data_IF_678237967188
#
_entry.id   IF_678237967188
#
_cell.length_a   1.000
_cell.length_b   1.000
_cell.length_c   1.000
_cell.angle_alpha   90.00
_cell.angle_beta   90.00
_cell.angle_gamma   90.00
#
_symmetry.space_group_name_H-M   'P 1'
#
loop_
_entity.id
_entity.type
_entity.pdbx_description
1 polymer ?
#
# COMPACT_ATOMS: atom_id res chain seq x y z
N UNK A 1 -29.26 -63.93 48.70
CA UNK A 1 -29.40 -63.85 47.30
C UNK A 1 -28.72 -62.19 46.30
N UNK A 2 -27.82 -62.60 46.68
CA UNK A 2 -26.44 -61.90 45.97
C UNK A 2 -26.74 -61.42 44.46
N UNK A 3 -26.31 -60.72 43.82
CA UNK A 3 -25.55 -60.27 43.02
C UNK A 3 -27.18 -58.89 42.16
N UNK A 4 -25.90 -57.56 42.37
CA UNK A 4 -26.29 -56.31 41.38
C UNK A 4 -25.44 -55.56 41.92
N UNK A 5 -24.30 -55.50 42.36
CA UNK A 5 -23.24 -54.12 42.55
C UNK A 5 -22.07 -54.39 41.55
N UNK A 6 -22.20 -54.11 40.51
CA UNK A 6 -20.65 -53.95 39.54
C UNK A 6 -21.50 -53.18 38.11
N UNK A 7 -21.42 -51.86 37.99
CA UNK A 7 -21.11 -51.43 36.95
C UNK A 7 -21.18 -49.91 37.00
N UNK A 8 -20.56 -48.91 37.24
CA UNK A 8 -20.50 -47.40 37.05
C UNK A 8 -19.63 -47.00 37.56
N UNK A 9 -18.12 -47.42 37.23
CA UNK A 9 -17.15 -46.72 37.25
C UNK A 9 -16.33 -46.74 35.74
N UNK A 10 -16.80 -46.02 34.74
CA UNK A 10 -15.97 -45.75 33.57
C UNK A 10 -16.76 -44.60 32.29
N UNK A 11 -15.92 -43.09 32.91
CA UNK A 11 -16.16 -42.30 31.94
C UNK A 11 -15.82 -40.90 32.84
N UNK A 12 -14.54 -40.85 32.99
CA UNK A 12 -13.76 -39.57 33.24
C UNK A 12 -12.62 -39.84 32.56
N UNK A 13 -12.38 -39.62 31.30
CA UNK A 13 -10.99 -39.18 30.10
C UNK A 13 -11.21 -38.51 29.02
N UNK A 14 -11.90 -37.38 29.26
CA UNK A 14 -12.27 -37.14 27.92
C UNK A 14 -11.88 -35.28 28.06
N UNK A 15 -11.12 -34.57 28.76
CA UNK A 15 -10.98 -33.12 28.76
C UNK A 15 -9.71 -32.29 28.65
N UNK A 16 -8.41 -33.36 28.13
CA UNK A 16 -7.25 -33.07 28.14
C UNK A 16 -6.51 -32.73 26.54
N UNK A 17 -7.33 -32.94 25.72
CA UNK A 17 -7.02 -32.71 24.50
C UNK A 17 -7.24 -31.27 23.74
N UNK A 18 -8.49 -31.07 24.07
CA UNK A 18 -9.07 -29.40 23.63
C UNK A 18 -8.14 -28.23 24.11
N UNK A 19 -7.54 -28.36 25.91
CA UNK A 19 -7.16 -27.44 26.07
C UNK A 19 -5.66 -27.20 25.71
N UNK A 20 -4.98 -28.04 25.44
CA UNK A 20 -3.83 -28.51 24.98
C UNK A 20 -3.49 -27.78 23.19
N UNK A 21 -4.69 -28.10 22.68
CA UNK A 21 -4.88 -27.49 21.06
C UNK A 21 -5.43 -25.98 21.13
N UNK A 22 -6.06 -25.11 22.06
CA UNK A 22 -6.73 -24.72 21.87
C UNK A 22 -5.32 -23.09 22.63
N UNK A 23 -4.46 -23.56 23.31
CA UNK A 23 -3.36 -23.11 24.18
C UNK A 23 -1.73 -23.12 22.57
N UNK A 24 -2.03 -24.33 21.97
CA UNK A 24 -1.32 -24.02 21.25
C UNK A 24 -1.28 -23.05 19.75
N UNK A 25 -2.77 -23.05 19.54
CA UNK A 25 -2.99 -22.37 18.66
C UNK A 25 -3.29 -20.97 18.53
N UNK A 26 -3.61 -20.39 19.94
CA UNK A 26 -3.49 -19.22 20.95
C UNK A 26 -2.11 -18.63 20.45
N UNK A 27 -1.50 -19.66 20.95
CA UNK A 27 0.29 -19.00 20.99
C UNK A 27 1.28 -18.52 19.81
N UNK A 28 0.59 -19.70 18.79
CA UNK A 28 0.88 -19.47 17.45
C UNK A 28 0.06 -18.54 16.84
N UNK A 29 -1.05 -17.79 17.07
CA UNK A 29 -1.31 -16.83 16.10
C UNK A 29 -0.40 -15.36 16.70
N UNK A 30 -0.47 -15.34 17.95
CA UNK A 30 0.15 -14.38 18.09
C UNK A 30 1.84 -14.14 18.15
N UNK A 31 2.44 -15.47 17.99
CA UNK A 31 3.63 -15.07 17.12
C UNK A 31 3.26 -14.59 15.73
N UNK A 32 2.62 -15.31 14.91
CA UNK A 32 1.98 -14.81 13.60
C UNK A 32 1.89 -12.91 13.55
N UNK A 33 1.41 -12.44 14.57
CA UNK A 33 0.54 -11.46 14.52
C UNK A 33 1.86 -10.71 14.99
N UNK A 34 2.65 -11.03 15.67
CA UNK A 34 3.93 -10.25 16.40
C UNK A 34 5.41 -10.12 15.16
N UNK A 35 4.84 -11.13 14.34
CA UNK A 35 5.76 -11.08 12.49
C UNK A 35 4.95 -9.99 12.18
N UNK A 36 4.17 -9.24 11.92
CA UNK A 36 3.44 -8.41 11.29
C UNK A 36 3.65 -7.26 11.56
N UNK A 37 3.90 -6.99 12.89
CA UNK A 37 4.13 -5.56 13.33
C UNK A 37 5.06 -4.65 12.71
N UNK A 38 6.34 -5.12 12.00
CA UNK A 38 7.53 -3.98 11.75
C UNK A 38 6.80 -3.53 10.49
N UNK A 39 5.94 -4.79 9.48
CA UNK A 39 4.83 -4.46 8.94
C UNK A 39 3.99 -3.27 8.68
N UNK A 40 3.71 -3.77 9.67
CA UNK A 40 2.25 -3.19 9.64
C UNK A 40 2.41 -1.13 10.17
N UNK A 41 3.34 -1.72 11.02
CA UNK A 41 3.83 0.11 11.76
C UNK A 41 4.56 0.79 10.95
N UNK A 42 4.13 1.73 10.97
CA UNK A 42 4.89 3.27 10.38
C UNK A 42 6.21 3.26 11.52
N UNK A 43 7.25 3.80 11.26
CA UNK A 43 8.64 4.06 11.62
C UNK A 43 8.49 5.29 12.67
N UNK A 44 8.53 5.19 14.09
CA UNK A 44 8.14 6.05 14.96
C UNK A 44 9.03 7.72 14.78
N UNK A 45 9.92 7.07 14.35
CA UNK A 45 11.07 8.34 14.25
C UNK A 45 11.22 9.41 12.72
N UNK A 46 10.43 8.15 11.85
CA UNK A 46 10.72 8.89 10.34
C UNK A 46 8.65 9.36 10.00
N UNK A 47 8.92 10.66 10.11
CA UNK A 47 7.66 11.23 9.76
C UNK A 47 7.83 11.69 7.89
N UNK A 48 8.83 11.78 7.43
CA UNK A 48 8.88 12.66 6.11
C UNK A 48 10.21 11.49 5.35
N UNK A 49 9.52 11.73 4.15
CA UNK A 49 10.12 10.95 2.98
C UNK A 49 10.67 11.80 1.70
N UNK A 50 11.84 12.15 1.48
CA UNK A 50 11.85 12.63 0.17
C UNK A 50 12.95 12.48 -1.03
N UNK A 51 13.06 12.07 -1.89
CA UNK A 51 13.79 11.46 -3.03
C UNK A 51 13.56 12.29 -4.31
N UNK A 52 14.72 11.75 -5.17
CA UNK A 52 14.21 12.52 -6.52
C UNK A 52 13.66 11.51 -7.32
N UNK A 53 13.46 11.19 -7.86
CA UNK A 53 12.71 10.13 -9.06
C UNK A 53 13.09 10.37 -10.38
N UNK A 54 12.86 8.54 -10.96
CA UNK A 54 13.06 8.72 -12.49
C UNK A 54 11.67 7.79 -12.60
N UNK A 55 10.91 8.01 -13.65
CA UNK A 55 9.83 7.15 -13.39
C UNK A 55 9.44 7.22 -14.91
N UNK A 56 9.67 5.59 -15.24
CA UNK A 56 9.48 5.23 -16.88
C UNK A 56 7.87 4.88 -17.37
N UNK A 57 7.07 5.39 -17.49
CA UNK A 57 6.18 4.90 -17.96
C UNK A 57 5.71 3.99 -18.91
N UNK A 58 5.26 3.07 -18.93
CA UNK A 58 4.93 1.99 -19.69
C UNK A 58 3.38 1.97 -20.86
N UNK A 59 2.65 2.45 -21.50
CA UNK A 59 1.71 2.23 -22.19
C UNK A 59 1.59 1.59 -24.04
N UNK A 60 0.50 0.28 -23.89
CA UNK A 60 0.77 0.04 -25.55
C UNK A 60 2.29 -0.19 -26.23
N UNK A 61 3.23 -0.45 -25.19
CA UNK A 61 4.59 -0.87 -26.25
C UNK A 61 5.42 0.27 -26.16
N UNK A 62 4.86 1.83 -26.09
CA UNK A 62 5.54 3.10 -25.44
C UNK A 62 5.88 3.21 -24.16
N UNK A 63 7.14 4.13 -24.43
CA UNK A 63 8.13 4.22 -23.31
C UNK A 63 8.26 5.60 -22.11
N UNK A 64 7.75 6.43 -21.59
CA UNK A 64 8.79 7.86 -21.38
C UNK A 64 9.35 7.58 -20.14
N UNK A 65 10.44 8.48 -20.13
CA UNK A 65 10.96 8.22 -18.68
C UNK A 65 10.89 9.81 -18.28
N UNK A 66 9.96 9.86 -17.09
CA UNK A 66 10.47 11.38 -16.55
C UNK A 66 10.85 11.49 -15.40
N UNK A 67 11.69 12.76 -14.93
CA UNK A 67 12.71 12.64 -13.52
C UNK A 67 11.49 13.77 -12.79
N UNK A 68 11.40 13.45 -11.44
CA UNK A 68 10.89 13.97 -10.29
C UNK A 68 11.63 14.03 -9.35
N UNK A 69 10.30 14.43 -8.20
CA UNK A 69 10.64 14.46 -6.81
C UNK A 69 9.43 13.45 -6.10
N UNK A 70 9.63 12.87 -5.07
CA UNK A 70 8.58 12.43 -4.55
C UNK A 70 9.05 13.23 -2.94
N UNK A 71 8.01 13.37 -2.15
CA UNK A 71 7.80 14.25 -1.16
C UNK A 71 6.33 12.99 -0.55
N UNK A 72 6.98 12.66 1.19
CA UNK A 72 5.90 12.17 1.53
C UNK A 72 5.78 12.85 3.11
N UNK A 73 4.85 13.04 3.63
CA UNK A 73 4.71 13.46 5.21
C UNK A 73 3.47 12.28 5.55
N UNK A 74 3.78 11.72 6.27
CA UNK A 74 3.11 10.59 6.89
C UNK A 74 1.40 11.59 7.82
N UNK A 75 0.34 10.91 7.30
CA UNK A 75 -1.11 11.08 7.36
C UNK A 75 -0.94 12.82 7.11
N UNK A 76 -0.47 13.17 6.19
CA UNK A 76 -0.81 14.50 5.46
C UNK A 76 -0.55 14.61 4.12
N UNK A 77 0.59 14.07 3.42
CA UNK A 77 0.63 13.96 2.05
C UNK A 77 1.17 13.01 1.53
N UNK A 78 1.28 12.43 0.30
CA UNK A 78 2.27 12.22 -1.32
C UNK A 78 2.09 12.96 -2.04
N UNK A 79 2.92 13.48 -2.41
CA UNK A 79 3.23 14.05 -3.51
C UNK A 79 4.66 13.63 -4.33
N UNK A 80 4.04 13.55 -5.97
CA UNK A 80 5.28 12.98 -6.80
C UNK A 80 4.82 14.31 -8.41
N UNK A 81 6.02 15.17 -7.79
CA UNK A 81 6.38 16.26 -9.13
C UNK A 81 7.17 15.73 -9.79
N UNK A 82 6.72 16.44 -11.52
CA UNK A 82 7.69 16.15 -12.76
C UNK A 82 8.54 17.61 -13.34
N UNK A 83 9.79 17.09 -13.70
CA UNK A 83 10.23 18.00 -14.00
C UNK A 83 10.56 18.02 -15.12
N UNK A 84 10.26 18.84 -16.55
CA UNK A 84 10.99 19.24 -18.04
C UNK A 84 12.41 19.51 -17.73
N UNK A 85 13.06 19.37 -18.30
CA UNK A 85 14.69 19.39 -18.50
C UNK A 85 15.32 19.27 -16.71
N UNK A 86 14.88 18.62 -16.16
CA UNK A 86 15.25 18.88 -14.44
C UNK A 86 15.14 20.42 -13.40
N UNK A 87 14.34 21.43 -14.18
CA UNK A 87 14.28 23.05 -13.83
C UNK A 87 13.09 22.82 -13.39
N UNK A 88 11.82 22.72 -14.93
CA UNK A 88 11.00 23.43 -14.51
C UNK A 88 9.62 22.08 -14.42
N UNK A 89 8.81 22.43 -13.14
CA UNK A 89 8.03 21.58 -13.25
C UNK A 89 6.73 21.42 -13.78
N UNK A 90 6.44 20.39 -14.63
CA UNK A 90 4.84 20.70 -15.45
C UNK A 90 3.70 20.04 -14.55
N UNK A 91 4.03 19.28 -14.15
CA UNK A 91 2.73 18.51 -13.56
C UNK A 91 2.88 17.74 -12.20
N UNK A 92 2.01 17.45 -11.02
CA UNK A 92 2.49 17.23 -9.79
C UNK A 92 0.78 16.19 -10.01
N UNK A 93 1.21 15.15 -9.14
CA UNK A 93 -0.16 14.39 -8.30
C UNK A 93 0.63 14.43 -6.91
N UNK A 94 -0.85 14.83 -6.67
CA UNK A 94 -0.94 15.29 -4.85
C UNK A 94 -2.06 14.81 -4.05
N UNK A 95 -1.55 13.84 -3.11
CA UNK A 95 -2.45 13.07 -2.27
C UNK A 95 -2.24 13.74 -1.34
N UNK A 96 -3.73 14.03 -0.31
CA UNK A 96 -3.75 14.51 0.63
C UNK A 96 -4.95 13.73 1.55
N UNK A 97 -5.17 13.71 2.72
CA UNK A 97 -6.17 12.90 3.14
C UNK A 97 -7.89 12.89 2.29
N UNK A 98 -8.13 13.87 2.29
CA UNK A 98 -9.52 14.60 1.65
C UNK A 98 -9.76 14.02 -0.07
N UNK A 99 -8.56 14.32 -0.77
CA UNK A 99 -8.59 14.13 -2.38
C UNK A 99 -7.10 14.08 -3.25
N UNK A 100 -7.19 13.10 -4.14
CA UNK A 100 -6.07 13.23 -5.10
C UNK A 100 -6.23 14.18 -5.97
N UNK A 101 -5.24 14.86 -6.40
CA UNK A 101 -5.20 16.23 -7.34
C UNK A 101 -4.01 15.74 -8.51
N UNK A 102 -4.40 15.57 -10.07
CA UNK A 102 -3.54 15.58 -10.70
C UNK A 102 -3.51 16.72 -11.03
N UNK A 103 -2.03 17.89 -11.23
CA UNK A 103 -2.14 19.10 -11.66
C UNK A 103 -1.30 19.57 -12.70
N UNK A 104 -1.55 20.30 -13.83
CA UNK A 104 -1.13 20.22 -15.04
C UNK A 104 -0.49 21.63 -15.25
N UNK A 105 0.65 21.75 -14.70
CA UNK A 105 1.71 23.52 -14.20
C UNK A 105 1.82 24.04 -15.67
N UNK A 106 1.66 23.51 -16.72
CA UNK A 106 1.92 23.84 -17.97
C UNK A 106 0.47 25.00 -18.40
N UNK A 107 -0.77 23.94 -18.52
CA UNK A 107 -1.92 24.71 -18.68
C UNK A 107 -2.53 25.41 -18.08
N UNK A 108 -2.72 25.55 -17.01
CA UNK A 108 -3.11 25.35 -15.60
C UNK A 108 -4.59 25.02 -15.87
N UNK A 109 -4.35 23.32 -15.61
CA UNK A 109 -5.49 22.51 -15.39
C UNK A 109 -5.47 21.78 -14.08
N UNK A 110 -5.89 21.17 -13.07
CA UNK A 110 -5.82 20.42 -12.67
C UNK A 110 -7.64 19.24 -12.75
N UNK A 111 -7.43 17.74 -11.96
CA UNK A 111 -8.37 17.06 -11.97
C UNK A 111 -8.37 16.36 -10.20
N UNK A 112 -9.58 16.41 -9.90
CA UNK A 112 -9.69 16.02 -8.73
C UNK A 112 -10.52 14.76 -8.69
N UNK A 113 -9.79 13.72 -7.29
CA UNK A 113 -10.46 12.62 -7.36
C UNK A 113 -11.01 12.24 -5.68
N UNK A 114 -11.84 12.68 -4.79
CA UNK A 114 -12.54 12.50 -4.40
C UNK A 114 -13.11 11.28 -4.02
N UNK A 115 -12.28 10.38 -2.39
CA UNK A 115 -12.33 9.61 -1.78
C UNK A 115 -13.64 9.29 -1.45
N UNK A 116 -14.29 10.03 -0.64
CA UNK A 116 -15.61 10.17 -0.50
C UNK A 116 -16.44 9.70 -0.95
N UNK A 117 -16.34 9.98 -2.41
CA UNK A 117 -17.16 9.75 -3.75
C UNK A 117 -17.58 8.73 -4.02
N UNK A 118 -18.54 7.53 -4.08
CA UNK A 118 -18.79 6.34 -5.28
C UNK A 118 -17.91 5.50 -4.76
N UNK A 119 -17.72 4.44 -5.96
CA UNK A 119 -17.06 3.23 -6.14
C UNK A 119 -16.22 3.50 -4.93
N UNK A 120 -15.08 4.49 -5.00
CA UNK A 120 -13.84 4.46 -4.44
C UNK A 120 -14.06 4.38 -2.58
N UNK A 121 -15.21 4.89 -2.01
CA UNK A 121 -15.58 5.11 -0.86
C UNK A 121 -15.95 3.42 -0.36
N UNK A 122 -16.72 3.16 -1.62
CA UNK A 122 -17.34 1.46 -1.13
C UNK A 122 -16.04 0.51 -1.03
N UNK A 123 -15.30 0.36 -1.67
CA UNK A 123 -14.04 -0.35 -2.12
C UNK A 123 -12.93 -0.03 -0.91
N UNK A 124 -13.29 1.02 -0.17
CA UNK A 124 -12.26 1.47 0.55
C UNK A 124 -10.72 2.16 0.27
N UNK A 125 -10.95 2.95 -1.10
CA UNK A 125 -9.93 3.42 -1.88
C UNK A 125 -9.64 4.70 -0.99
N UNK A 126 -9.16 5.17 -0.36
CA UNK A 126 -8.71 6.26 0.80
C UNK A 126 -7.15 6.50 0.88
N UNK A 127 -6.49 7.87 1.00
CA UNK A 127 -5.30 8.13 1.36
C UNK A 127 -4.74 7.10 2.02
N UNK A 128 -5.26 6.74 3.55
CA UNK A 128 -4.42 5.58 4.15
C UNK A 128 -3.89 4.19 2.92
N UNK A 129 -5.06 3.96 2.87
CA UNK A 129 -4.60 2.64 1.54
C UNK A 129 -3.72 3.44 0.80
N UNK A 130 -3.89 4.46 0.24
CA UNK A 130 -2.66 4.94 -0.80
C UNK A 130 -1.43 5.21 -0.47
N UNK A 131 -1.48 5.79 0.74
CA UNK A 131 -0.15 6.15 1.66
C UNK A 131 0.13 4.69 1.78
N UNK A 132 -0.34 3.59 2.13
CA UNK A 132 0.39 2.18 2.75
C UNK A 132 1.27 1.94 1.75
N UNK A 133 0.84 2.09 0.36
CA UNK A 133 1.25 1.51 -1.14
C UNK A 133 3.16 2.27 -1.00
N UNK A 134 2.56 3.65 -0.86
CA UNK A 134 4.50 4.39 -1.24
C UNK A 134 5.14 4.25 -0.01
N UNK A 135 4.23 3.90 1.57
CA UNK A 135 5.37 3.90 2.60
C UNK A 135 5.80 2.24 2.95
N UNK A 136 5.11 1.18 1.54
CA UNK A 136 5.61 0.27 1.68
C UNK A 136 5.14 -0.70 3.32
N UNK A 137 3.64 -0.79 3.43
CA UNK A 137 2.90 -1.19 4.92
C UNK A 137 2.28 -2.10 4.40
N UNK A 138 1.69 -2.59 5.14
CA UNK A 138 0.28 -3.48 5.01
C UNK A 138 -0.90 -2.40 5.59
N UNK A 139 -1.93 -2.79 5.19
CA UNK A 139 -3.37 -2.12 5.20
C UNK A 139 -4.43 -2.65 4.89
N UNK A 140 -5.64 -2.50 5.37
CA UNK A 140 -7.14 -2.85 5.43
C UNK A 140 -7.67 -2.16 4.75
N UNK A 141 -8.25 -2.23 3.29
CA UNK A 141 -8.95 -0.81 2.62
C UNK A 141 -10.26 -0.59 3.68
N UNK A 142 -10.22 1.13 3.96
CA UNK A 142 -10.46 1.66 4.54
C UNK A 142 -10.59 2.12 5.98
N UNK A 143 -9.46 1.42 6.41
CA UNK A 143 -8.98 1.44 7.41
C UNK A 143 -7.53 2.45 8.00
N UNK A 144 -8.33 3.26 8.78
CA UNK A 144 -6.74 4.24 8.88
C UNK A 144 -5.67 3.85 10.01
N UNK A 145 -5.54 2.60 10.79
CA UNK A 145 -4.52 1.86 11.86
C UNK A 145 -4.93 0.45 11.68
N UNK A 146 -3.80 -0.08 11.10
CA UNK A 146 -3.66 -1.48 10.95
C UNK A 146 -2.81 -1.91 11.80
N UNK A 147 -1.75 -1.44 12.56
CA UNK A 147 -0.76 -2.21 13.71
C UNK A 147 -1.88 -2.28 14.60
N UNK A 148 -2.07 -1.69 15.25
CA UNK A 148 -3.19 -2.13 16.16
C UNK A 148 -3.64 -3.64 16.35
N UNK A 149 -4.31 -4.14 15.11
CA UNK A 149 -4.93 -4.99 14.64
C UNK A 149 -4.37 -6.23 13.84
N UNK A 150 -2.62 -6.32 13.98
CA UNK A 150 -1.81 -7.72 13.18
C UNK A 150 -3.51 -8.86 13.27
N UNK A 151 -3.79 -9.03 14.07
CA UNK A 151 -4.66 -10.27 14.77
C UNK A 151 -5.63 -10.07 13.51
N UNK A 152 -6.00 -9.73 12.44
CA UNK A 152 -7.20 -9.66 11.65
C UNK A 152 -6.11 -9.94 10.05
N UNK A 153 -5.27 -10.16 9.96
CA UNK A 153 -4.54 -10.73 8.66
C UNK A 153 -4.20 -12.28 9.14
N UNK A 154 -4.27 -12.93 8.13
CA UNK A 154 -3.76 -14.79 8.19
C UNK A 154 -2.45 -14.74 7.01
N UNK A 155 -1.50 -15.69 7.62
CA UNK A 155 -0.63 -15.73 6.89
C UNK A 155 -0.16 -16.84 6.14
N UNK A 156 0.18 -17.36 5.46
CA UNK A 156 0.05 -18.26 4.24
C UNK A 156 1.69 -18.88 4.08
N UNK A 157 2.61 -19.72 3.87
CA UNK A 157 3.62 -20.30 3.70
C UNK A 157 4.00 -20.49 2.29
N UNK A 158 4.12 -19.67 1.03
CA UNK A 158 4.46 -19.80 0.05
C UNK A 158 6.06 -20.13 -0.43
N UNK A 159 6.14 -21.07 -0.53
CA UNK A 159 7.72 -21.75 -1.06
C UNK A 159 8.74 -20.74 0.07
N UNK A 160 9.50 -19.82 -0.68
CA UNK A 160 10.43 -18.59 0.13
C UNK A 160 9.70 -17.95 0.47
N UNK A 161 8.68 -17.64 0.05
CA UNK A 161 7.99 -16.06 0.67
C UNK A 161 6.60 -16.37 1.79
N UNK A 162 5.60 -15.24 2.11
CA UNK A 162 4.88 -15.25 3.12
C UNK A 162 3.91 -14.80 2.14
N UNK A 163 2.64 -15.28 2.01
CA UNK A 163 1.61 -14.19 1.83
C UNK A 163 0.59 -14.07 3.25
N UNK A 164 0.67 -13.09 2.82
CA UNK A 164 -0.49 -12.09 4.13
C UNK A 164 -1.85 -11.96 3.51
N UNK A 165 -2.99 -11.91 4.15
CA UNK A 165 -3.87 -11.47 3.43
C UNK A 165 -4.99 -10.56 5.06
N UNK A 166 -5.48 -9.42 4.55
CA UNK A 166 -6.38 -9.60 5.80
C UNK A 166 -7.90 -10.68 5.70
N UNK A 167 -7.71 -10.70 7.26
CA UNK A 167 -8.69 -11.52 7.09
C UNK A 167 -10.19 -11.82 6.74
N UNK A 168 -10.81 -10.50 6.83
CA UNK A 168 -11.61 -9.91 6.41
C UNK A 168 -11.25 -8.76 5.05
N UNK A 169 -11.72 -9.61 4.02
CA UNK A 169 -11.65 -8.71 2.78
C UNK A 169 -13.29 -8.54 2.46
N UNK A 170 -12.83 -6.89 1.86
CA UNK A 170 -14.13 -6.23 1.15
C UNK A 170 -13.82 -5.78 -0.23
N UNK A 171 -14.75 -5.25 -1.02
CA UNK A 171 -14.66 -4.95 -2.26
C UNK A 171 -13.52 -4.86 -3.07
N UNK A 172 -12.82 -4.18 -2.68
CA UNK A 172 -11.06 -4.13 -3.04
C UNK A 172 -10.46 -5.26 -1.87
N UNK A 173 -9.78 -6.16 -2.75
CA UNK A 173 -9.13 -7.76 -1.93
C UNK A 173 -7.64 -7.49 -2.44
N UNK A 174 -6.94 -7.40 -1.46
CA UNK A 174 -5.38 -7.25 -1.17
C UNK A 174 -4.81 -8.69 -0.63
N UNK A 175 -3.62 -8.96 -1.22
CA UNK A 175 -2.76 -9.47 -0.96
C UNK A 175 -1.31 -9.02 -0.94
N UNK A 176 -0.72 -9.84 -0.06
CA UNK A 176 0.98 -9.20 0.04
C UNK A 176 1.87 -10.47 0.86
N UNK A 177 2.90 -9.89 -0.42
CA UNK A 177 3.86 -11.08 -0.49
C UNK A 177 5.06 -10.40 0.58
N UNK A 178 5.85 -10.98 1.27
CA UNK A 178 6.65 -10.46 2.31
C UNK A 178 7.91 -11.76 2.00
N UNK A 179 9.22 -11.32 2.37
CA UNK A 179 10.36 -12.45 2.62
C UNK A 179 9.73 -13.15 3.64
N UNK A 180 10.47 -14.77 4.11
CA UNK A 180 10.27 -15.94 4.62
C UNK A 180 9.94 -15.17 6.39
N UNK A 181 10.80 -14.22 6.79
CA UNK A 181 10.51 -13.64 8.02
C UNK A 181 10.05 -12.63 8.26
N UNK A 182 8.77 -12.64 7.42
CA UNK A 182 8.14 -11.16 7.55
C UNK A 182 8.77 -9.82 8.02
N UNK A 183 9.91 -9.59 7.44
CA UNK A 183 10.62 -8.41 7.32
C UNK A 183 10.43 -7.70 6.37
N UNK A 184 10.17 -7.67 5.18
CA UNK A 184 10.21 -6.57 4.01
C UNK A 184 9.07 -7.20 3.33
N UNK A 185 8.08 -6.12 2.81
CA UNK A 185 7.32 -6.47 2.57
C UNK A 185 7.79 -6.34 0.40
N UNK A 186 7.39 -6.90 -0.59
CA UNK A 186 7.86 -7.12 -1.71
C UNK A 186 7.07 -6.81 -2.54
N UNK A 187 5.50 -7.69 -2.40
CA UNK A 187 4.77 -6.84 -3.29
C UNK A 187 3.26 -7.02 -2.80
N UNK A 188 2.82 -5.98 -3.33
CA UNK A 188 1.31 -6.21 -2.91
C UNK A 188 0.69 -6.11 -4.22
N UNK A 189 -1.09 -6.92 -4.15
CA UNK A 189 -1.64 -6.90 -5.07
C UNK A 189 -3.22 -6.55 -4.98
N UNK A 190 -3.40 -6.44 -5.57
CA UNK A 190 -5.29 -4.93 -5.25
C UNK A 190 -5.71 -5.79 -6.52
N UNK A 191 -7.11 -6.22 -6.29
CA UNK A 191 -7.67 -6.20 -7.39
C UNK A 191 -9.58 -5.86 -6.65
N UNK A 192 -9.45 -5.54 -7.95
CA UNK A 192 -11.10 -4.54 -7.85
C UNK A 192 -12.14 -4.92 -9.11
N UNK A 193 -13.33 -5.82 -9.06
CA UNK A 193 -13.72 -5.95 -10.51
C UNK A 193 -13.09 -6.40 -11.40
N UNK A 194 -12.94 -5.94 -12.69
CA UNK A 194 -12.39 -6.17 -13.87
C UNK A 194 -10.89 -5.39 -13.70
N UNK A 195 -10.54 -5.09 -12.55
CA UNK A 195 -9.03 -4.25 -12.09
C UNK A 195 -8.13 -4.77 -11.64
N UNK A 196 -6.90 -4.88 -11.81
CA UNK A 196 -5.88 -5.57 -10.88
C UNK A 196 -4.56 -4.59 -10.92
N UNK A 197 -3.72 -4.64 -9.44
CA UNK A 197 -2.96 -3.67 -10.04
C UNK A 197 -1.81 -4.68 -9.20
N UNK A 198 -0.69 -4.53 -9.32
CA UNK A 198 0.61 -5.27 -8.56
C UNK A 198 1.47 -3.96 -8.60
N UNK A 199 1.99 -3.74 -7.04
CA UNK A 199 3.28 -3.26 -7.39
C UNK A 199 4.24 -4.11 -6.35
N UNK A 200 5.51 -4.21 -7.19
CA UNK A 200 6.71 -4.75 -6.35
C UNK A 200 7.19 -3.79 -5.85
N UNK A 201 8.09 -4.30 -4.91
CA UNK A 201 9.35 -3.06 -4.27
C UNK A 201 10.64 -4.03 -4.53
N UNK A 202 11.29 -3.35 -4.80
CA UNK A 202 13.04 -3.93 -4.53
C UNK A 202 13.68 -3.05 -4.39
N UNK A 203 15.11 -2.98 -4.23
CA UNK A 203 16.54 -2.50 -3.61
C UNK A 203 16.03 -1.70 -2.70
N UNK A 204 15.80 -2.42 -1.72
CA UNK A 204 15.86 -1.92 -0.04
C UNK A 204 17.13 -1.45 0.51
N UNK A 205 16.97 0.37 0.81
CA UNK A 205 18.23 0.84 1.46
C UNK A 205 17.51 1.11 2.93
N UNK A 206 18.56 1.03 3.61
CA UNK A 206 17.96 1.31 4.79
C UNK A 206 18.58 3.09 5.10
N UNK A 207 17.03 3.88 5.57
CA UNK A 207 17.10 5.13 6.11
C UNK A 207 17.12 5.03 7.64
N UNK A 208 18.19 5.71 8.26
CA UNK A 208 17.92 5.51 10.51
C UNK A 208 17.40 4.22 9.81
N UNK A 209 16.56 3.56 11.05
CA UNK A 209 16.23 2.24 11.19
C UNK A 209 15.14 1.40 10.40
N UNK A 210 15.09 2.07 8.92
CA UNK A 210 13.80 2.04 8.41
C UNK A 210 14.06 1.28 6.99
N UNK A 211 14.18 -0.01 6.62
CA UNK A 211 13.91 -0.27 5.29
C UNK A 211 13.41 -0.11 4.26
N UNK A 212 13.98 1.17 3.48
CA UNK A 212 12.61 1.83 2.60
C UNK A 212 13.46 0.82 0.91
N UNK A 213 12.08 0.79 0.04
CA UNK A 213 12.41 0.28 -1.03
C UNK A 213 12.67 1.32 -2.23
N UNK A 214 13.69 1.48 -2.55
CA UNK A 214 14.25 2.91 -3.33
C UNK A 214 13.91 2.29 -5.26
N UNK A 215 13.57 1.13 -4.87
CA UNK A 215 12.90 0.42 -7.12
C UNK A 215 11.05 0.15 -6.82
N UNK A 216 10.22 0.60 -7.44
CA UNK A 216 8.92 0.35 -7.19
C UNK A 216 8.48 -0.15 -8.67
N UNK A 217 7.99 -1.16 -8.72
CA UNK A 217 7.23 -1.85 -10.14
C UNK A 217 5.86 -1.82 -10.08
N UNK A 218 5.20 -0.64 -10.55
CA UNK A 218 3.90 -0.44 -10.63
C UNK A 218 3.09 -1.26 -12.16
N UNK A 219 2.05 -2.14 -12.16
CA UNK A 219 1.38 -2.05 -13.24
C UNK A 219 -0.24 -2.54 -12.50
N UNK A 220 -0.97 -1.77 -13.53
CA UNK A 220 -2.62 -1.62 -13.04
C UNK A 220 -2.81 -2.11 -14.87
N UNK A 221 -3.93 -3.09 -14.81
CA UNK A 221 -4.19 -3.50 -15.77
C UNK A 221 -6.13 -3.86 -15.63
N UNK A 222 -6.80 -3.48 -17.07
CA UNK A 222 -8.08 -3.96 -16.70
C UNK A 222 -8.11 -5.08 -18.33
N UNK A 223 -9.72 -5.11 -18.41
CA UNK A 223 -9.62 -6.42 -19.63
C UNK A 223 -8.76 -6.21 -20.85
N UNK A 224 -8.93 -4.94 -21.09
CA UNK A 224 -8.40 -4.39 -22.48
C UNK A 224 -7.16 -3.88 -22.37
N UNK A 225 -6.09 -3.11 -21.01
CA UNK A 225 -4.89 -2.15 -21.20
C UNK A 225 -4.36 -3.04 -19.74
N UNK A 226 -3.05 -2.58 -19.91
CA UNK A 226 -2.05 -2.55 -18.89
C UNK A 226 -1.46 -1.05 -19.04
N UNK A 227 -1.44 -0.64 -17.70
CA UNK A 227 -0.51 0.79 -17.82
C UNK A 227 1.00 0.44 -16.89
N UNK A 228 1.89 0.37 -17.23
CA UNK A 228 3.20 0.39 -16.13
C UNK A 228 3.60 1.37 -15.86
N UNK A 229 4.40 1.56 -14.51
CA UNK A 229 5.19 2.82 -13.99
C UNK A 229 6.32 1.91 -13.15
N UNK A 230 7.72 2.28 -13.57
CA UNK A 230 8.71 1.88 -12.98
C UNK A 230 9.35 2.85 -12.46
N UNK A 231 9.59 3.19 -11.03
CA UNK A 231 10.11 4.52 -10.63
C UNK A 231 11.50 3.77 -9.74
N UNK A 232 12.36 4.30 -10.19
CA UNK A 232 13.75 4.87 -9.23
C UNK A 232 13.89 5.54 -7.94
N UNK A 233 13.93 6.10 -7.31
CA UNK A 233 14.27 6.95 -5.85
C UNK A 233 15.76 6.91 -5.59
N UNK A 234 16.17 8.28 -6.31
CA UNK A 234 17.36 8.24 -5.67
C UNK A 234 17.71 9.35 -4.65
N UNK A 235 19.05 9.80 -3.68
CA UNK A 235 18.89 10.87 -2.81
C UNK A 235 17.83 10.55 -1.82
N UNK A 236 17.82 9.55 -1.30
CA UNK A 236 16.63 9.34 -0.33
C UNK A 236 16.85 9.96 1.27
N UNK A 237 16.10 10.92 1.63
CA UNK A 237 16.12 11.96 2.71
C UNK A 237 14.87 12.17 3.60
N UNK A 238 15.02 11.53 5.06
CA UNK A 238 14.01 11.95 6.10
C UNK A 238 14.44 13.44 6.58
N UNK A 239 14.93 13.99 6.88
CA UNK A 239 14.88 15.69 6.86
C UNK A 239 13.65 15.87 6.61
N UNK A 240 13.30 16.67 7.19
CA UNK A 240 11.72 17.74 6.88
C UNK A 240 12.53 19.02 6.56
N UNK A 241 12.45 19.21 5.17
CA UNK A 241 12.59 20.58 4.58
C UNK A 241 11.67 21.37 4.59
N UNK A 242 10.52 21.26 5.85
CA UNK A 242 9.78 22.42 5.60
C UNK A 242 8.70 22.60 4.40
N UNK A 243 8.62 21.47 3.65
CA UNK A 243 7.98 21.32 2.84
C UNK A 243 6.37 21.08 3.64
N UNK A 244 5.59 21.87 2.77
CA UNK A 244 3.82 21.64 3.16
C UNK A 244 3.37 21.35 1.75
N UNK A 245 2.42 20.58 1.95
CA UNK A 245 1.08 20.07 1.15
C UNK A 245 0.61 21.10 0.52
N UNK A 246 -0.56 20.89 -0.53
CA UNK A 246 -1.31 22.42 -0.92
C UNK A 246 -0.51 22.84 -1.92
N UNK A 247 -1.37 22.55 -3.32
CA UNK A 247 -0.94 23.77 -4.53
C UNK A 247 -2.17 24.86 -4.38
N UNK A 248 -1.49 25.99 -4.56
CA UNK A 248 -2.52 27.02 -4.85
C UNK A 248 -3.13 26.86 -6.36
N UNK A 249 -4.64 26.49 -6.42
CA UNK A 249 -5.53 26.18 -7.44
C UNK A 249 -6.35 27.56 -7.74
N UNK A 250 -5.95 28.39 -7.29
CA UNK A 250 -6.82 29.73 -7.84
C UNK A 250 -6.80 30.16 -9.40
N UNK A 251 -6.05 30.04 -10.21
CA UNK A 251 -5.53 30.29 -11.11
C UNK A 251 -5.58 28.69 -12.67
N UNK A 252 -5.78 28.05 -12.11
CA UNK A 252 -5.88 26.87 -12.56
C UNK A 252 -7.57 26.25 -12.59
N UNK A 253 -7.82 26.07 -13.82
CA UNK A 253 -9.18 25.31 -14.12
C UNK A 253 -9.14 23.69 -13.90
N UNK A 254 -10.48 23.33 -13.41
CA UNK A 254 -10.75 22.11 -12.85
C UNK A 254 -10.92 21.74 -14.18
N UNK A 255 -10.90 20.43 -14.31
CA UNK A 255 -11.13 19.86 -15.41
C UNK A 255 -11.75 18.47 -15.04
N UNK A 256 -12.02 17.22 -16.16
CA UNK A 256 -12.39 15.77 -15.54
C UNK A 256 -11.20 15.18 -16.03
N UNK A 257 -10.40 13.93 -15.23
CA UNK A 257 -9.53 13.40 -15.30
C UNK A 257 -9.11 12.89 -17.08
N UNK A 258 -9.78 12.41 -17.68
CA UNK A 258 -10.26 11.61 -19.14
C UNK A 258 -9.37 13.44 -20.19
N UNK A 259 -10.10 14.39 -19.99
CA UNK A 259 -9.46 15.63 -20.72
C UNK A 259 -7.91 15.97 -20.38
N UNK A 260 -7.47 15.61 -18.75
CA UNK A 260 -6.09 15.56 -18.45
C UNK A 260 -5.37 14.44 -18.72
N UNK A 261 -5.75 13.27 -19.11
CA UNK A 261 -5.04 12.08 -19.58
C UNK A 261 -4.60 12.33 -21.00
N UNK A 262 -5.34 12.94 -21.69
CA UNK A 262 -5.38 13.36 -23.19
C UNK A 262 -3.89 14.28 -23.40
N UNK A 263 -3.54 14.77 -22.52
CA UNK A 263 -2.04 15.27 -23.05
C UNK A 263 -1.06 14.20 -22.15
N UNK A 264 -0.97 12.91 -21.94
CA UNK A 264 0.04 12.56 -21.49
C UNK A 264 0.01 11.94 -22.90
N UNK A 265 -1.43 11.72 -24.02
CA UNK A 265 -0.92 11.11 -25.48
C UNK A 265 -0.52 12.38 -26.35
N UNK A 266 -0.53 13.48 -25.94
CA UNK A 266 0.38 14.46 -26.75
C UNK A 266 2.07 14.84 -26.42
N UNK A 267 2.30 14.30 -25.42
CA UNK A 267 3.91 14.13 -25.28
C UNK A 267 4.44 12.76 -26.09
N UNK A 268 4.23 12.99 -27.28
CA UNK A 268 4.56 11.76 -28.40
C UNK A 268 5.98 13.22 -29.00
#
# INVERSE_FOLDING_TARGET
MLAVVALFTLSLTSCRTTRKAESTATSTKERQNKMLVPLAQYPADVQFVNAKTAITFSYKGHEATIKGRLRMRRDDAVQLSFTALGLMEIAVIELTPEKAYIIDRVNKRYAVFDYSSGKANLAGINFNTIQSLFWNRLFIPGEKEVWNNTKDFSISKMNTQRLVEPSRQRILKCKFYTDADCKQLQQTNLSLQQYAATWRYDNFESIDAYAYPTTHDISVSSTSHTIGAHIELNNLSTLDTGWQSGTDLARYKQVNLEQLMSILEMIR
#
